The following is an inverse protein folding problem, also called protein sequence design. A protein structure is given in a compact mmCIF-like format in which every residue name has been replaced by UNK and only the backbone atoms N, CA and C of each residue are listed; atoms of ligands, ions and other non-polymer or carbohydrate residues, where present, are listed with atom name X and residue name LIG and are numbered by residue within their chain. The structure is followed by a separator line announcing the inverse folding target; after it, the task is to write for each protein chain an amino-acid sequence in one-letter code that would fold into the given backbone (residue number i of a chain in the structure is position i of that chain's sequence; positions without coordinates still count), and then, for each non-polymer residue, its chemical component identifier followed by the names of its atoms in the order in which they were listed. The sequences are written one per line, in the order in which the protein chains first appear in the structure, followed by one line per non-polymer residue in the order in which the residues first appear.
data_IF_720967804093
#
_entry.id   IF_720967804093
#
_cell.length_a   1.000
_cell.length_b   1.000
_cell.length_c   1.000
_cell.angle_alpha   90.00
_cell.angle_beta   90.00
_cell.angle_gamma   90.00
#
_symmetry.space_group_name_H-M   'P 1'
#
loop_
_entity.id
_entity.type
_entity.pdbx_description
1 polymer ?
#
# COMPACT_ATOMS: atom_id res chain seq x y z
N UNK A 1 45.29 -2.31 11.60
CA UNK A 1 43.93 -2.88 12.44
C UNK A 1 42.82 -1.21 11.43
N UNK A 2 42.56 -2.59 10.34
CA UNK A 2 41.76 -1.33 9.29
C UNK A 2 40.64 -0.58 9.64
N UNK A 3 40.78 0.83 9.87
CA UNK A 3 39.65 1.54 10.58
C UNK A 3 38.80 1.80 8.49
N UNK A 4 39.57 1.98 7.78
CA UNK A 4 38.76 2.05 6.22
C UNK A 4 37.09 1.28 6.14
N UNK A 5 37.53 -0.04 6.04
CA UNK A 5 36.49 -1.00 6.62
C UNK A 5 35.49 -1.11 7.26
N UNK A 6 35.83 -0.59 8.51
CA UNK A 6 34.72 -0.12 9.12
C UNK A 6 33.86 1.15 8.66
N UNK A 7 34.16 1.85 7.92
CA UNK A 7 33.64 3.45 7.52
C UNK A 7 33.00 2.72 6.64
N UNK A 8 33.56 1.64 5.78
CA UNK A 8 32.51 1.19 4.34
C UNK A 8 31.59 0.94 4.20
N UNK A 9 31.63 -0.19 5.40
CA UNK A 9 30.56 -1.22 6.19
C UNK A 9 29.32 -0.09 6.74
N UNK A 10 29.80 0.67 7.60
CA UNK A 10 28.41 1.64 8.05
C UNK A 10 28.23 2.22 6.61
N UNK A 11 28.47 2.74 5.90
CA UNK A 11 28.42 3.52 4.61
C UNK A 11 26.78 2.76 3.81
N UNK A 12 27.88 1.38 3.49
CA UNK A 12 27.34 0.29 2.81
C UNK A 12 25.56 -0.33 3.54
N UNK A 13 25.65 -0.41 4.78
CA UNK A 13 24.27 -0.24 5.78
C UNK A 13 23.16 0.88 5.43
N UNK A 14 23.46 2.10 5.76
CA UNK A 14 22.51 3.44 5.57
C UNK A 14 22.51 3.69 4.34
N UNK A 15 23.49 3.27 2.93
CA UNK A 15 22.20 3.12 1.71
C UNK A 15 21.62 2.11 1.47
N UNK A 16 21.74 0.59 2.26
CA UNK A 16 20.84 -0.36 2.11
C UNK A 16 19.43 -0.13 2.84
N UNK A 17 19.90 0.39 4.06
CA UNK A 17 18.35 0.86 5.20
C UNK A 17 17.83 2.09 4.55
N UNK A 18 17.92 3.19 3.50
CA UNK A 18 17.60 3.94 3.05
C UNK A 18 16.72 3.70 1.65
N UNK A 19 17.45 2.82 1.05
CA UNK A 19 17.28 2.18 -0.35
C UNK A 19 15.87 1.13 0.02
N UNK A 20 15.77 0.62 1.15
CA UNK A 20 14.44 -0.49 1.18
C UNK A 20 13.09 0.51 2.05
N UNK A 21 13.95 1.72 2.58
CA UNK A 21 12.94 2.61 2.92
C UNK A 21 12.00 3.44 1.83
N UNK A 22 12.78 3.91 1.09
CA UNK A 22 12.27 4.20 -0.41
C UNK A 22 11.44 3.28 -1.31
N UNK A 23 11.91 2.05 -1.26
CA UNK A 23 11.34 0.94 -1.99
C UNK A 23 9.49 0.98 -1.23
N UNK A 24 9.73 0.73 0.31
CA UNK A 24 8.86 0.49 0.98
C UNK A 24 7.35 1.29 1.14
N UNK A 25 7.94 2.66 0.61
CA UNK A 25 6.93 4.08 0.84
C UNK A 25 6.42 4.02 -0.60
N UNK A 26 7.36 4.11 -1.81
CA UNK A 26 7.18 3.80 -3.25
C UNK A 26 5.50 2.52 -3.11
N UNK A 27 6.03 1.15 -2.57
CA UNK A 27 4.62 0.23 -2.80
C UNK A 27 3.66 0.68 -2.10
N UNK A 28 3.96 1.50 -0.72
CA UNK A 28 2.59 1.75 -0.05
C UNK A 28 1.72 2.46 -0.59
N UNK A 29 2.32 3.65 -1.23
CA UNK A 29 1.89 4.99 -1.93
C UNK A 29 0.90 4.36 -2.74
N UNK A 30 1.58 3.16 -3.98
CA UNK A 30 0.86 2.79 -5.22
C UNK A 30 -0.54 1.19 -4.66
N UNK A 31 0.06 1.41 -3.86
CA UNK A 31 -0.80 -0.01 -3.08
C UNK A 31 -2.40 0.22 -2.83
N UNK A 32 -2.83 1.70 -2.17
CA UNK A 32 -3.71 2.71 -1.69
C UNK A 32 -4.75 3.17 -2.86
N UNK A 33 -3.80 3.42 -3.97
CA UNK A 33 -4.75 4.20 -5.03
C UNK A 33 -5.53 2.92 -6.24
N UNK A 34 -6.19 1.91 -6.01
CA UNK A 34 -6.89 1.04 -6.36
C UNK A 34 -7.02 1.35 -7.84
N UNK A 35 -6.03 0.95 -8.66
CA UNK A 35 -5.74 0.95 -9.87
C UNK A 35 -5.30 2.10 -10.46
N UNK A 36 -5.14 3.15 -9.81
CA UNK A 36 -4.74 4.49 -9.96
C UNK A 36 -6.19 5.44 -9.88
N UNK A 37 -7.06 5.52 -9.29
CA UNK A 37 -8.14 6.36 -9.05
C UNK A 37 -8.21 6.84 -8.27
N UNK A 38 -7.69 6.72 -6.82
CA UNK A 38 -7.37 7.77 -5.80
C UNK A 38 -7.73 6.60 -4.63
N UNK A 39 -7.82 7.08 -3.17
CA UNK A 39 -8.65 6.43 -2.37
C UNK A 39 -9.75 6.28 -2.23
N UNK A 40 -10.41 5.30 -1.96
CA UNK A 40 -11.95 5.06 -1.83
C UNK A 40 -12.79 4.87 -3.74
N UNK A 41 -11.64 4.66 -4.30
CA UNK A 41 -12.26 4.62 -5.63
C UNK A 41 -11.28 3.59 -6.30
N UNK A 42 -11.93 2.62 -7.13
CA UNK A 42 -10.89 1.70 -8.13
C UNK A 42 -11.31 1.69 -9.38
N UNK A 43 -10.60 0.75 -9.87
CA UNK A 43 -10.87 1.07 -11.58
C UNK A 43 -11.48 0.02 -12.00
N UNK A 44 -12.98 0.11 -12.85
CA UNK A 44 -13.90 -0.87 -12.96
C UNK A 44 -13.27 -1.52 -14.26
N UNK A 45 -13.72 -2.68 -14.30
CA UNK A 45 -12.60 -3.66 -15.12
C UNK A 45 -13.50 -3.49 -16.55
N UNK A 46 -14.73 -3.39 -16.72
CA UNK A 46 -15.49 -3.04 -17.83
C UNK A 46 -15.35 -2.21 -18.71
N UNK A 47 -14.79 -0.72 -18.39
CA UNK A 47 -14.88 0.23 -18.75
C UNK A 47 -13.79 1.34 -18.31
N UNK A 48 -13.21 0.91 -17.74
CA UNK A 48 -12.07 1.71 -16.86
C UNK A 48 -12.30 2.79 -16.17
N UNK A 49 -13.69 2.97 -15.95
CA UNK A 49 -13.88 4.39 -15.12
C UNK A 49 -13.98 4.01 -13.25
N UNK A 50 -12.94 4.95 -12.53
CA UNK A 50 -13.19 5.30 -11.70
C UNK A 50 -14.26 5.30 -10.91
N UNK A 51 -14.65 3.89 -10.08
CA UNK A 51 -15.66 3.88 -9.15
C UNK A 51 -15.95 3.62 -8.16
N UNK A 52 -16.51 3.44 -6.87
CA UNK A 52 -16.49 3.73 -5.55
C UNK A 52 -16.35 2.23 -5.55
N UNK A 53 -15.11 2.03 -4.56
CA UNK A 53 -14.85 1.10 -3.52
C UNK A 53 -16.05 -0.14 -2.87
N UNK A 54 -17.27 0.03 -3.53
CA UNK A 54 -18.39 -0.73 -2.57
C UNK A 54 -17.58 -2.15 -2.26
N UNK A 55 -17.89 -3.24 -0.74
CA UNK A 55 -17.56 -4.45 -0.95
C UNK A 55 -18.57 -5.19 -2.31
N UNK A 56 -17.94 -6.12 -2.83
CA UNK A 56 -18.29 -6.87 -3.43
C UNK A 56 -18.15 -8.45 -3.05
N UNK A 57 -18.38 -9.70 -3.90
CA UNK A 57 -18.64 -11.04 -3.41
C UNK A 57 -17.30 -11.35 -2.54
N UNK A 58 -17.68 -11.77 -1.75
CA UNK A 58 -16.50 -11.97 -0.58
C UNK A 58 -16.13 -11.01 0.59
N UNK A 59 -16.67 -10.01 0.62
CA UNK A 59 -16.31 -8.67 1.71
C UNK A 59 -17.24 -9.22 2.99
N UNK A 60 -16.53 -8.80 3.84
CA UNK A 60 -16.94 -8.81 4.93
C UNK A 60 -16.59 -7.62 5.79
N UNK A 61 -17.75 -7.05 6.44
CA UNK A 61 -18.22 -5.83 7.14
C UNK A 61 -17.14 -5.63 8.14
N UNK A 62 -16.26 -4.56 8.39
CA UNK A 62 -15.27 -3.95 9.16
C UNK A 62 -16.18 -3.20 10.59
N UNK A 63 -16.55 -3.89 11.73
CA UNK A 63 -17.65 -3.47 12.64
C UNK A 63 -16.77 -2.00 12.73
N UNK A 64 -15.55 -1.80 13.43
CA UNK A 64 -14.69 -1.14 14.02
C UNK A 64 -14.60 0.24 13.08
N UNK A 65 -14.56 0.11 11.85
CA UNK A 65 -14.17 1.15 10.76
C UNK A 65 -15.73 1.19 9.82
N UNK A 66 -16.57 2.36 9.88
CA UNK A 66 -17.73 2.86 9.07
C UNK A 66 -16.99 2.94 7.92
N UNK A 67 -18.09 2.85 6.79
CA UNK A 67 -17.35 3.07 5.31
C UNK A 67 -16.14 1.97 4.84
N UNK A 68 -15.87 1.24 5.69
CA UNK A 68 -14.82 0.25 5.33
C UNK A 68 -15.53 -1.05 5.61
N UNK A 69 -14.56 -2.22 4.65
CA UNK A 69 -14.61 -3.48 4.47
C UNK A 69 -13.82 -4.38 4.59
N UNK A 70 -13.46 -5.71 4.39
CA UNK A 70 -12.61 -6.82 4.26
C UNK A 70 -12.41 -7.27 3.19
N UNK A 71 -11.77 -7.82 2.35
CA UNK A 71 -11.60 -8.16 1.43
C UNK A 71 -10.97 -9.78 1.69
N UNK A 72 -11.43 -10.78 0.78
CA UNK A 72 -10.81 -12.20 0.76
C UNK A 72 -9.49 -12.67 0.84
N UNK A 73 -8.74 -11.47 1.12
CA UNK A 73 -7.61 -11.64 1.88
C UNK A 73 -7.16 -10.91 3.23
N UNK A 74 -8.29 -10.35 3.52
CA UNK A 74 -8.31 -10.15 4.72
C UNK A 74 -7.78 -8.64 4.89
N UNK A 75 -7.77 -8.27 4.24
CA UNK A 75 -7.27 -6.39 3.98
C UNK A 75 -8.17 -5.06 4.13
N UNK A 76 -8.05 -4.39 4.85
CA UNK A 76 -9.11 -3.34 4.98
C UNK A 76 -8.85 -2.48 4.13
N UNK A 77 -10.53 -2.18 3.27
CA UNK A 77 -10.41 -1.36 2.36
C UNK A 77 -11.77 -0.28 2.32
N UNK A 78 -11.86 1.41 2.25
CA UNK A 78 -12.96 1.82 2.56
C UNK A 78 -13.28 2.30 1.01
N UNK A 79 -14.24 2.73 0.89
CA UNK A 79 -15.31 3.81 0.45
C UNK A 79 -15.50 4.97 0.79
N UNK A 80 -15.89 5.41 2.03
CA UNK A 80 -16.02 6.68 2.80
C UNK A 80 -15.62 6.67 3.94
N UNK A 81 -14.64 7.60 4.45
CA UNK A 81 -13.95 7.85 5.31
C UNK A 81 -14.82 8.99 6.31
#
# INVERSE_FOLDING_TARGET
MNTHTMCFSKLLRHVVMVSLLFMAVSFVSTANAAQGCGEGYHRAIHNGTCVLNYPGAFATPAPAHPGCWRNMWGQLRCYRY
#
